data_IF_095456929234
#
_entry.id   IF_095456929234
#
_cell.length_a   1.000
_cell.length_b   1.000
_cell.length_c   1.000
_cell.angle_alpha   90.00
_cell.angle_beta   90.00
_cell.angle_gamma   90.00
#
_symmetry.space_group_name_H-M   'P 1'
#
loop_
_entity.id
_entity.type
_entity.pdbx_description
1 polymer ?
#
# COMPACT_ATOMS: atom_id res chain seq x y z
N UNK A 1 -19.19 2.75 38.40
CA UNK A 1 -18.11 1.58 38.39
C UNK A 1 -17.36 1.96 36.63
N UNK A 2 -17.08 3.00 36.78
CA UNK A 2 -16.39 2.95 35.04
C UNK A 2 -14.46 2.42 35.11
N UNK A 3 -14.57 1.11 34.89
CA UNK A 3 -13.18 0.64 34.55
C UNK A 3 -12.91 1.25 33.06
N UNK A 4 -11.85 2.10 32.98
CA UNK A 4 -11.01 2.23 32.51
C UNK A 4 -10.00 1.42 32.38
N UNK A 5 -10.26 0.62 31.75
CA UNK A 5 -8.67 -0.26 30.71
C UNK A 5 -8.05 0.80 30.08
N UNK A 6 -7.21 1.53 30.52
CA UNK A 6 -5.64 1.56 29.90
C UNK A 6 -5.36 0.79 29.03
N UNK A 7 -5.40 1.37 27.51
CA UNK A 7 -4.63 0.21 26.47
C UNK A 7 -3.48 0.42 26.52
N UNK A 8 -2.94 -0.78 27.08
CA UNK A 8 -1.53 -0.62 27.29
C UNK A 8 -0.74 -0.33 25.48
N UNK A 9 0.46 0.13 25.26
CA UNK A 9 0.37 0.10 23.87
C UNK A 9 1.50 -1.28 23.54
N UNK A 10 0.41 -2.17 22.72
CA UNK A 10 1.45 -3.37 23.07
C UNK A 10 2.59 -3.33 22.13
N UNK A 11 3.90 -3.74 22.39
CA UNK A 11 4.97 -3.28 21.88
C UNK A 11 4.73 -4.80 19.94
N UNK A 12 5.16 -3.86 19.59
CA UNK A 12 5.48 -4.08 18.04
C UNK A 12 6.14 -5.85 18.27
N UNK A 13 5.39 -6.98 17.19
CA UNK A 13 5.77 -8.06 17.05
C UNK A 13 7.05 -8.50 16.33
N UNK A 14 7.78 -9.64 16.55
CA UNK A 14 8.91 -9.82 15.79
C UNK A 14 8.62 -9.22 14.11
N UNK A 15 7.41 -10.05 13.94
CA UNK A 15 7.26 -9.61 12.40
C UNK A 15 6.44 -8.92 12.17
N UNK A 16 5.89 -7.44 12.92
CA UNK A 16 5.25 -6.49 12.32
C UNK A 16 7.08 -5.49 12.58
N UNK A 17 7.86 -5.73 13.14
CA UNK A 17 9.09 -5.13 13.07
C UNK A 17 9.74 -5.21 12.20
N UNK A 18 9.49 -6.45 11.81
CA UNK A 18 10.13 -6.66 10.14
C UNK A 18 9.20 -6.17 8.94
N UNK A 19 8.29 -6.03 9.53
CA UNK A 19 7.23 -5.48 8.42
C UNK A 19 7.53 -3.83 8.00
N UNK A 20 7.60 -3.33 9.65
CA UNK A 20 7.79 -1.75 9.49
C UNK A 20 9.16 -1.28 9.02
N UNK A 21 10.11 -2.15 8.83
CA UNK A 21 11.43 -1.81 7.90
C UNK A 21 11.38 -2.14 7.07
N UNK A 22 10.39 -2.63 6.16
CA UNK A 22 10.63 -2.89 5.02
C UNK A 22 9.38 -2.00 4.13
N UNK A 23 8.70 -1.62 5.18
CA UNK A 23 7.45 -0.65 4.84
C UNK A 23 8.05 0.00 3.35
N UNK A 24 8.86 0.82 3.49
CA UNK A 24 8.86 2.39 3.07
C UNK A 24 9.49 1.51 1.18
N UNK A 25 10.48 0.10 1.39
CA UNK A 25 11.00 0.13 0.29
C UNK A 25 9.50 -0.62 -0.96
N UNK A 26 8.69 -1.25 0.35
CA UNK A 26 7.46 -2.00 -0.49
C UNK A 26 6.44 -1.10 -1.10
N UNK A 27 6.62 0.47 -0.64
CA UNK A 27 5.81 1.16 -0.57
C UNK A 27 6.30 2.00 -2.37
N UNK A 28 7.87 1.99 -1.74
CA UNK A 28 8.31 2.47 -3.09
C UNK A 28 8.50 1.96 -4.47
N UNK A 29 8.06 0.35 -4.26
CA UNK A 29 8.19 -0.10 -5.41
C UNK A 29 6.53 -0.44 -5.98
N UNK A 30 5.67 -0.26 -5.44
CA UNK A 30 4.31 0.08 -5.57
C UNK A 30 4.16 1.59 -6.21
N UNK A 31 4.89 2.18 -6.14
CA UNK A 31 4.70 3.76 -6.81
C UNK A 31 5.29 3.85 -8.08
N UNK A 32 6.36 2.89 -7.55
CA UNK A 32 6.97 2.58 -9.27
C UNK A 32 6.45 2.02 -10.36
N UNK A 33 5.48 0.88 -9.81
CA UNK A 33 4.41 0.19 -10.87
C UNK A 33 3.29 0.69 -10.94
N UNK A 34 2.80 1.60 -10.23
CA UNK A 34 1.69 2.68 -10.44
C UNK A 34 1.79 3.82 -11.75
N UNK A 35 3.44 4.25 -11.29
CA UNK A 35 3.98 5.22 -12.87
C UNK A 35 4.24 4.54 -13.86
N UNK A 36 4.48 3.16 -14.08
CA UNK A 36 4.83 2.60 -15.19
C UNK A 36 3.11 2.14 -15.82
N UNK A 37 2.79 1.64 -14.72
CA UNK A 37 0.99 1.40 -15.48
C UNK A 37 0.27 2.38 -16.09
N UNK A 38 0.54 3.94 -14.99
CA UNK A 38 -0.28 5.31 -15.82
C UNK A 38 0.96 5.68 -16.96
N UNK A 39 2.16 5.22 -17.36
CA UNK A 39 2.54 5.63 -18.39
C UNK A 39 2.36 4.50 -19.81
N UNK A 40 1.94 3.45 -19.15
CA UNK A 40 0.96 2.60 -20.22
C UNK A 40 0.05 2.53 -20.56
N UNK A 41 -1.23 3.12 -20.28
CA UNK A 41 -2.58 3.50 -20.14
C UNK A 41 -2.82 4.13 -20.55
N UNK A 42 -1.49 5.13 -21.30
CA UNK A 42 -1.23 6.26 -22.06
C UNK A 42 -0.60 6.27 -23.15
N UNK A 43 -0.05 5.04 -23.76
CA UNK A 43 0.15 4.60 -24.82
C UNK A 43 -0.52 4.18 -25.86
N UNK A 44 -0.16 4.67 -26.92
CA UNK A 44 -1.17 4.11 -28.39
C UNK A 44 -1.52 2.78 -28.28
N UNK A 45 -0.66 1.77 -28.20
CA UNK A 45 -0.65 0.65 -28.34
C UNK A 45 -1.94 -0.14 -26.91
N UNK A 46 -1.80 0.55 -25.81
CA UNK A 46 -3.40 0.11 -24.92
C UNK A 46 -4.75 0.88 -24.77
N UNK A 47 -4.27 1.86 -25.31
CA UNK A 47 -5.65 2.83 -25.53
C UNK A 47 -6.50 2.06 -27.24
N UNK A 48 -5.66 1.51 -28.20
CA UNK A 48 -6.65 1.05 -29.12
C UNK A 48 -6.64 -0.35 -28.84
N UNK A 49 -6.54 -1.29 -27.76
CA UNK A 49 -6.96 -2.95 -27.60
C UNK A 49 -7.60 -2.24 -26.08
N UNK A 50 -9.09 -2.56 -26.58
CA UNK A 50 -9.96 -2.59 -25.46
C UNK A 50 -9.64 -3.34 -23.97
N UNK A 51 -9.05 -4.87 -24.07
CA UNK A 51 -9.00 -5.66 -23.21
C UNK A 51 -7.72 -4.99 -22.67
N UNK A 52 -6.82 -4.90 -23.30
CA UNK A 52 -5.18 -4.32 -22.82
C UNK A 52 -5.98 -2.50 -21.66
N UNK A 53 -6.76 -2.22 -22.65
CA UNK A 53 -6.81 -1.03 -21.78
C UNK A 53 -7.64 -1.15 -20.03
N UNK A 54 -8.52 -2.32 -20.04
CA UNK A 54 -9.25 -2.73 -19.03
C UNK A 54 -7.90 -3.47 -18.06
N UNK A 55 -7.08 -4.21 -18.35
CA UNK A 55 -6.33 -5.04 -18.07
C UNK A 55 -5.09 -3.87 -16.71
N UNK A 56 -4.51 -3.34 -17.85
CA UNK A 56 -3.77 -2.09 -17.32
C UNK A 56 -4.90 -1.17 -16.16
N UNK A 57 -6.14 -0.81 -16.47
CA UNK A 57 -7.23 -0.04 -15.89
C UNK A 57 -7.18 -0.71 -14.25
N UNK A 58 -7.66 -2.29 -14.26
CA UNK A 58 -8.08 -3.18 -13.17
C UNK A 58 -6.32 -2.92 -12.34
N UNK A 59 -5.40 -3.41 -12.69
CA UNK A 59 -3.91 -2.96 -12.21
C UNK A 59 -3.64 -1.79 -11.66
N UNK A 60 -4.15 -0.53 -12.18
CA UNK A 60 -3.57 0.65 -11.81
C UNK A 60 -4.49 0.42 -10.70
N UNK A 61 -5.91 0.60 -10.81
CA UNK A 61 -6.84 0.33 -9.29
C UNK A 61 -6.30 -0.42 -8.05
N UNK A 62 -5.77 -1.87 -8.69
CA UNK A 62 -5.43 -2.55 -7.76
C UNK A 62 -4.00 -1.87 -6.83
N UNK A 63 -2.79 -1.32 -7.82
CA UNK A 63 -1.65 -1.11 -7.26
C UNK A 63 -2.27 0.45 -6.24
N UNK A 64 -3.02 0.94 -6.57
CA UNK A 64 -2.96 2.39 -5.83
C UNK A 64 -4.24 1.60 -4.48
N UNK A 65 -4.64 0.88 -4.50
CA UNK A 65 -5.76 0.53 -3.05
C UNK A 65 -4.31 -0.82 -2.17
N UNK A 66 -3.39 -0.87 -3.12
CA UNK A 66 -2.61 -1.68 -1.96
C UNK A 66 -1.26 -0.53 -1.82
N UNK A 67 -1.06 0.59 -2.36
CA UNK A 67 -0.36 2.02 -1.46
C UNK A 67 -1.19 2.29 -0.31
N UNK A 68 -2.34 2.45 -0.75
CA UNK A 68 -3.19 3.20 0.40
C UNK A 68 -2.91 2.11 1.75
N UNK A 69 -3.52 0.81 1.52
CA UNK A 69 -3.31 -0.06 2.24
C UNK A 69 -1.82 -0.14 3.23
N UNK A 70 -0.95 -0.26 2.63
CA UNK A 70 0.28 -0.48 3.12
C UNK A 70 1.01 1.25 3.61
N UNK A 71 -0.09 2.42 3.36
CA UNK A 71 0.30 3.56 4.41
C UNK A 71 -0.48 3.64 5.41
N UNK A 72 -1.58 2.94 5.79
CA UNK A 72 -2.48 3.03 6.44
C UNK A 72 -1.87 1.93 7.49
N UNK A 73 -1.16 0.57 7.03
CA UNK A 73 -0.71 -0.24 7.66
C UNK A 73 0.52 0.59 8.34
N UNK A 74 1.62 1.20 7.80
CA UNK A 74 2.83 1.76 8.29
C UNK A 74 2.08 2.89 9.49
N UNK A 75 0.86 3.67 9.51
CA UNK A 75 0.66 4.66 10.47
C UNK A 75 0.13 3.77 11.26
N UNK A 76 -0.38 2.26 11.17
CA UNK A 76 -0.74 1.49 12.41
C UNK A 76 0.30 1.48 13.32
N UNK A 77 1.55 0.67 12.68
CA UNK A 77 2.94 0.20 13.00
C UNK A 77 3.94 1.10 14.13
N UNK A 78 3.39 2.30 13.30
CA UNK A 78 4.37 3.44 13.85
C UNK A 78 3.90 4.07 15.08
N UNK A 79 2.23 4.10 14.97
CA UNK A 79 1.66 4.50 16.47
C UNK A 79 2.02 2.97 17.37
N UNK A 80 2.29 2.23 16.90
CA UNK A 80 3.13 1.14 18.06
C UNK A 80 4.38 0.97 18.65
N UNK A 81 4.98 2.04 17.57
CA UNK A 81 6.94 2.04 17.90
C UNK A 81 6.44 2.60 19.46
N UNK A 82 6.31 4.66 19.44
CA UNK A 82 5.64 5.43 19.50
C UNK A 82 5.30 5.74 21.43
#
# INVERSE_FOLDING_TARGET
SQSQSQKRRERLSYKEKFELENMEENILKLEAEQVRLEGLSQSQEVLLDSQKLQEVSMDLARVLSEIEEKYQRWSELSAKEN
#
